data_IF_821088421351
#
_entry.id   IF_821088421351
#
_cell.length_a   1.000
_cell.length_b   1.000
_cell.length_c   1.000
_cell.angle_alpha   90.00
_cell.angle_beta   90.00
_cell.angle_gamma   90.00
#
_symmetry.space_group_name_H-M   'P 1'
#
loop_
_entity.id
_entity.type
_entity.pdbx_description
1 polymer ?
#
# COMPACT_ATOMS: atom_id res chain seq x y z
N UNK A 1 15.77 15.67 6.73
CA UNK A 1 15.43 16.68 6.00
C UNK A 1 14.42 17.41 5.31
N UNK A 2 13.10 18.19 5.92
CA UNK A 2 12.39 18.65 5.61
C UNK A 2 12.22 18.91 4.01
N UNK A 3 11.59 18.59 2.96
CA UNK A 3 11.09 18.87 1.76
C UNK A 3 10.03 19.79 1.44
N UNK A 4 9.70 20.79 0.89
CA UNK A 4 8.60 21.94 0.61
C UNK A 4 8.52 21.93 -0.53
N UNK A 5 7.41 21.32 -1.05
CA UNK A 5 7.60 22.05 -2.59
C UNK A 5 6.45 22.84 -2.68
N UNK A 6 6.92 24.72 -4.00
CA UNK A 6 5.82 25.15 -4.17
C UNK A 6 5.45 25.01 -5.98
N UNK A 7 4.34 25.88 -6.19
CA UNK A 7 3.72 25.44 -7.16
C UNK A 7 3.11 26.85 -7.28
N UNK A 8 3.50 27.60 -8.55
CA UNK A 8 3.11 28.77 -9.03
C UNK A 8 1.63 28.85 -9.96
N UNK A 9 0.23 29.40 -9.36
CA UNK A 9 -0.98 29.41 -9.96
C UNK A 9 -0.78 29.38 -10.92
N UNK A 10 0.40 30.67 -11.56
CA UNK A 10 -0.02 31.48 -12.99
C UNK A 10 0.74 30.71 -14.31
N UNK A 11 1.40 30.02 -14.18
CA UNK A 11 2.59 29.38 -14.91
C UNK A 11 2.89 28.07 -14.66
N UNK A 12 2.55 27.25 -13.35
CA UNK A 12 2.65 25.75 -12.60
C UNK A 12 4.26 25.74 -12.29
N UNK A 13 4.89 26.38 -12.81
CA UNK A 13 6.52 26.20 -12.34
C UNK A 13 6.66 25.86 -11.00
N UNK A 14 7.47 24.93 -10.74
CA UNK A 14 7.85 24.57 -9.14
C UNK A 14 9.34 24.65 -8.85
N UNK A 15 9.36 24.84 -7.35
CA UNK A 15 10.45 25.28 -6.90
C UNK A 15 10.68 23.94 -5.41
N UNK A 16 11.49 23.36 -5.03
CA UNK A 16 11.78 22.99 -4.23
C UNK A 16 12.72 23.41 -2.86
N UNK A 17 11.79 23.39 -1.70
CA UNK A 17 13.22 24.29 -0.39
C UNK A 17 13.16 23.35 0.65
N UNK A 18 14.70 23.01 0.71
CA UNK A 18 15.49 22.53 1.70
C UNK A 18 15.33 22.80 3.32
N UNK A 19 14.58 22.48 4.30
CA UNK A 19 15.62 23.44 5.35
C UNK A 19 15.63 22.08 6.23
N UNK A 20 16.35 22.46 7.07
CA UNK A 20 17.39 21.19 8.21
C UNK A 20 15.92 20.77 9.70
N UNK A 21 15.29 21.73 9.70
CA UNK A 21 14.60 21.70 10.79
C UNK A 21 13.14 21.48 10.25
N UNK A 22 12.36 21.05 10.89
CA UNK A 22 10.41 20.66 10.91
C UNK A 22 9.84 22.03 10.93
N UNK A 23 9.98 22.62 11.95
CA UNK A 23 9.36 23.22 12.78
C UNK A 23 9.60 24.88 12.47
N UNK A 24 10.61 24.76 11.06
CA UNK A 24 11.17 26.23 10.86
C UNK A 24 10.04 27.02 9.46
N UNK A 25 9.50 28.13 9.91
CA UNK A 25 8.65 28.86 9.08
C UNK A 25 9.46 28.38 7.61
N UNK A 26 8.49 28.25 6.81
CA UNK A 26 8.69 28.31 4.86
C UNK A 26 8.22 29.57 4.03
N UNK A 27 9.11 30.44 3.77
CA UNK A 27 8.22 31.65 2.86
C UNK A 27 8.11 30.75 1.61
N UNK A 28 7.17 31.27 0.87
CA UNK A 28 6.94 30.80 -0.41
C UNK A 28 8.18 31.88 -1.16
N UNK A 29 9.20 30.75 -2.00
CA UNK A 29 10.20 31.77 -2.97
C UNK A 29 8.84 32.52 -4.02
N UNK A 30 9.55 33.50 -4.59
CA UNK A 30 9.20 34.20 -6.03
C UNK A 30 9.31 32.95 -6.99
N UNK A 31 8.48 33.20 -8.30
CA UNK A 31 8.48 32.13 -9.08
C UNK A 31 9.45 32.40 -10.06
N UNK A 32 10.53 31.38 -10.61
CA UNK A 32 11.81 31.37 -11.62
C UNK A 32 11.40 31.92 -13.24
N UNK A 33 9.83 31.57 -13.46
CA UNK A 33 9.77 31.97 -14.66
C UNK A 33 9.58 33.79 -14.70
N UNK A 34 10.51 33.98 -16.02
CA UNK A 34 10.04 35.69 -15.89
C UNK A 34 9.38 36.18 -16.18
N UNK A 35 8.18 35.16 -16.69
CA UNK A 35 6.75 35.62 -17.83
C UNK A 35 6.03 35.60 -16.97
N UNK A 36 5.74 35.31 -15.75
CA UNK A 36 5.12 35.55 -14.41
C UNK A 36 5.53 36.98 -13.82
N UNK A 37 3.96 37.47 -13.15
CA UNK A 37 4.07 38.52 -12.29
C UNK A 37 5.25 38.14 -11.07
N UNK A 38 6.54 38.29 -11.37
CA UNK A 38 7.20 37.72 -10.05
C UNK A 38 6.77 38.85 -8.41
N UNK A 39 5.76 39.55 -8.57
CA UNK A 39 5.44 39.54 -7.28
C UNK A 39 4.04 38.15 -6.93
N UNK A 40 3.50 37.46 -7.81
CA UNK A 40 2.84 36.63 -7.17
C UNK A 40 3.58 35.01 -6.23
N UNK A 41 3.16 35.12 -5.24
CA UNK A 41 3.58 33.98 -4.06
C UNK A 41 3.45 32.81 -4.32
N UNK A 42 4.33 32.21 -4.61
CA UNK A 42 4.29 30.70 -4.78
C UNK A 42 3.34 29.68 -3.72
N UNK A 43 2.17 28.92 -4.41
CA UNK A 43 1.65 27.95 -3.65
C UNK A 43 2.64 27.37 -3.07
N UNK A 44 2.12 26.62 -1.49
CA UNK A 44 3.10 25.91 -1.28
C UNK A 44 2.05 24.41 -2.00
N UNK A 45 3.01 23.75 -2.78
CA UNK A 45 2.07 22.39 -2.94
C UNK A 45 2.39 21.40 -1.54
N UNK A 46 1.11 21.11 -1.14
CA UNK A 46 1.38 20.21 -0.36
C UNK A 46 1.40 18.43 -0.88
N UNK A 47 2.75 18.25 -0.71
CA UNK A 47 2.94 16.82 -1.53
C UNK A 47 2.20 16.15 -0.61
N UNK A 48 1.09 15.18 -1.75
CA UNK A 48 0.44 14.35 -0.47
C UNK A 48 1.71 13.64 0.10
N UNK A 49 2.15 13.75 1.63
CA UNK A 49 2.93 13.42 2.32
C UNK A 49 2.48 12.00 2.19
N UNK A 50 3.36 10.82 1.78
CA UNK A 50 3.11 9.41 1.18
C UNK A 50 2.76 8.87 2.76
N UNK A 51 1.08 9.13 2.76
CA UNK A 51 1.08 8.13 4.02
C UNK A 51 1.75 6.92 4.30
N UNK A 52 2.73 7.13 5.24
CA UNK A 52 3.33 5.49 5.38
C UNK A 52 2.35 4.43 5.84
N UNK A 53 1.30 4.04 4.98
CA UNK A 53 0.28 3.14 5.36
C UNK A 53 0.73 1.94 6.34
N UNK A 54 1.31 1.63 7.43
CA UNK A 54 1.03 0.14 7.57
C UNK A 54 1.04 -0.56 7.50
N UNK A 55 1.11 -2.16 7.31
CA UNK A 55 0.62 -2.91 6.25
C UNK A 55 -1.09 -3.22 6.43
N UNK A 56 -1.39 -3.17 7.79
CA UNK A 56 -2.89 -3.28 8.27
C UNK A 56 -3.80 -1.85 7.18
N UNK A 57 -3.25 -0.67 6.62
CA UNK A 57 -3.53 0.21 6.14
C UNK A 57 -3.65 -0.03 4.75
N UNK A 58 -2.48 -1.02 3.98
CA UNK A 58 -2.50 -1.53 2.84
C UNK A 58 -3.56 -2.71 2.76
N UNK A 59 -3.31 -3.55 3.52
CA UNK A 59 -4.54 -4.63 3.38
C UNK A 59 -5.98 -4.21 3.35
N UNK A 60 -6.20 -3.35 4.29
CA UNK A 60 -7.81 -2.74 4.25
C UNK A 60 -8.01 -2.16 2.52
N UNK A 61 -7.02 -1.59 2.06
CA UNK A 61 -7.10 -0.60 0.99
C UNK A 61 -7.19 -1.55 0.06
N UNK A 62 -6.23 -2.56 -0.26
CA UNK A 62 -6.25 -3.71 -0.88
C UNK A 62 -7.60 -5.02 -1.07
N UNK A 63 -8.39 -5.27 0.09
CA UNK A 63 -9.48 -5.63 0.20
C UNK A 63 -10.93 -5.02 -0.17
N UNK A 64 -10.54 -3.55 0.25
CA UNK A 64 -11.62 -2.60 -1.00
C UNK A 64 -11.63 -2.68 -2.08
N UNK A 65 -10.69 -2.75 -2.70
CA UNK A 65 -10.73 -2.34 -4.16
C UNK A 65 -10.54 -3.62 -4.88
N UNK A 66 -9.93 -4.83 -4.28
CA UNK A 66 -9.73 -6.20 -4.85
C UNK A 66 -10.55 -7.30 -4.54
N UNK A 67 -11.11 -6.93 -2.67
CA UNK A 67 -11.81 -8.32 -2.22
C UNK A 67 -12.57 -8.51 -3.07
N UNK A 68 -13.28 -8.34 -4.18
CA UNK A 68 -14.37 -9.22 -4.86
C UNK A 68 -13.59 -9.67 -5.86
N UNK A 69 -12.87 -9.73 -5.97
CA UNK A 69 -12.14 -10.26 -7.61
C UNK A 69 -11.22 -11.37 -7.03
N UNK A 70 -10.83 -11.20 -5.97
CA UNK A 70 -9.92 -12.56 -5.34
C UNK A 70 -10.66 -13.04 -4.71
N UNK A 71 -12.48 -12.72 -4.27
CA UNK A 71 -13.04 -13.80 -3.59
C UNK A 71 -13.31 -14.90 -4.85
N UNK A 72 -13.62 -14.11 -5.97
CA UNK A 72 -14.04 -14.74 -7.10
C UNK A 72 -13.05 -15.69 -7.96
N UNK A 73 -11.90 -15.26 -7.63
CA UNK A 73 -10.58 -16.11 -8.15
C UNK A 73 -10.25 -17.46 -7.48
N UNK A 74 -10.23 -17.68 -6.17
CA UNK A 74 -10.66 -18.51 -4.71
C UNK A 74 -11.36 -19.45 -4.69
N UNK A 75 -12.63 -18.85 -5.49
CA UNK A 75 -13.80 -20.31 -5.70
C UNK A 75 -14.26 -20.48 -4.41
N UNK A 76 -15.64 -21.77 -4.31
CA UNK A 76 -15.99 -21.45 -3.52
C UNK A 76 -15.14 -22.68 -2.72
N UNK A 77 -15.39 -21.93 -0.77
CA UNK A 77 -15.07 -23.03 0.17
C UNK A 77 -14.95 -24.28 -0.13
N UNK A 78 -13.91 -24.95 0.14
CA UNK A 78 -13.88 -26.60 0.41
C UNK A 78 -14.45 -26.78 1.17
N UNK A 79 -15.80 -27.90 1.10
CA UNK A 79 -16.17 -28.50 1.99
C UNK A 79 -15.06 -29.54 2.96
N UNK A 80 -14.96 -28.70 4.02
CA UNK A 80 -14.04 -29.63 4.92
C UNK A 80 -14.71 -31.36 5.20
N UNK A 81 -15.52 -31.00 5.16
CA UNK A 81 -16.13 -32.29 5.60
C UNK A 81 -16.43 -33.63 4.68
N UNK A 82 -16.99 -32.74 3.51
CA UNK A 82 -16.29 -33.57 2.42
C UNK A 82 -14.86 -34.49 2.13
N UNK A 83 -13.72 -33.71 2.45
CA UNK A 83 -12.59 -33.81 2.17
C UNK A 83 -12.35 -35.07 3.40
N UNK A 84 -13.17 -35.04 4.57
CA UNK A 84 -12.93 -35.33 5.54
C UNK A 84 -13.56 -37.14 5.51
N UNK A 85 -14.35 -37.06 4.77
CA UNK A 85 -14.93 -38.32 4.32
C UNK A 85 -14.58 -39.09 3.13
N UNK A 86 -13.66 -38.52 2.53
CA UNK A 86 -12.89 -38.81 1.04
C UNK A 86 -11.72 -39.63 1.68
N UNK A 87 -10.95 -38.59 2.81
CA UNK A 87 -9.72 -39.48 3.34
C UNK A 87 -9.96 -40.36 4.07
N UNK A 88 -10.81 -40.29 4.82
CA UNK A 88 -11.24 -41.72 5.66
C UNK A 88 -12.07 -43.02 4.29
N UNK A 89 -12.29 -42.66 3.55
CA UNK A 89 -12.52 -43.66 2.30
C UNK A 89 -11.48 -44.34 1.92
N UNK A 90 -10.72 -43.44 1.74
CA UNK A 90 -9.13 -43.52 0.82
C UNK A 90 -8.58 -44.36 1.74
N UNK A 91 -8.45 -44.24 3.03
CA UNK A 91 -7.87 -44.76 4.11
C UNK A 91 -8.02 -46.24 4.21
N UNK A 92 -9.21 -46.82 4.03
CA UNK A 92 -9.84 -47.63 4.54
C UNK A 92 -9.12 -48.57 3.24
N UNK A 93 -8.86 -48.43 2.30
CA UNK A 93 -7.72 -49.62 1.28
C UNK A 93 -6.46 -49.53 1.00
N UNK A 94 -5.67 -48.60 2.05
CA UNK A 94 -4.20 -48.22 1.91
C UNK A 94 -3.42 -49.44 2.77
N UNK A 95 -2.62 -50.02 2.34
CA UNK A 95 -1.62 -51.25 3.01
C UNK A 95 -1.01 -50.41 3.71
N UNK A 96 -1.36 -51.14 5.04
CA UNK A 96 -0.74 -50.74 6.52
C UNK A 96 0.52 -50.17 6.06
N UNK A 97 0.83 -49.07 6.41
CA UNK A 97 2.24 -48.19 5.59
C UNK A 97 3.28 -49.31 6.33
N UNK A 98 4.48 -49.90 5.49
CA UNK A 98 5.42 -50.15 6.14
C UNK A 98 6.69 -49.56 6.14
N UNK A 99 6.52 -48.59 6.99
CA UNK A 99 7.10 -47.68 7.79
C UNK A 99 6.62 -47.71 9.67
N UNK A 100 7.83 -48.56 10.57
CA UNK A 100 7.47 -48.88 11.67
C UNK A 100 8.24 -47.75 12.50
N UNK A 101 7.82 -47.22 13.35
CA UNK A 101 8.54 -46.53 14.54
C UNK A 101 7.87 -46.76 15.53
N UNK A 102 8.51 -47.93 16.54
CA UNK A 102 7.63 -48.36 17.52
C UNK A 102 7.20 -47.17 18.56
N UNK A 103 6.08 -47.39 19.63
CA UNK A 103 6.52 -46.95 20.72
C UNK A 103 5.83 -48.10 21.70
N UNK A 104 6.67 -48.41 23.34
CA UNK A 104 6.39 -49.29 24.27
C UNK A 104 5.08 -48.89 24.86
#
# INVERSE_FOLDING_TARGET
MPLYEFRCPDCEARETVFKRTVTTEVEPPPCPNASCRKSVPMARAITKFARHLNDVDKVAEAEAKFGKEVDASMGPERDIGYLSRRYERLAKDLPPSEMGVGHD
#
